data_IF_573471116184
#
_entry.id   IF_573471116184
#
_cell.length_a   1.000
_cell.length_b   1.000
_cell.length_c   1.000
_cell.angle_alpha   90.00
_cell.angle_beta   90.00
_cell.angle_gamma   90.00
#
_symmetry.space_group_name_H-M   'P 1'
#
loop_
_entity.id
_entity.type
_entity.pdbx_description
1 polymer ?
#
# COMPACT_ATOMS: atom_id res chain seq x y z
N UNK A 1 -3.57 -2.21 -2.70
CA UNK A 1 -2.96 -0.82 -2.52
C UNK A 1 -3.47 0.34 -2.74
N UNK A 2 -4.31 1.33 -2.27
CA UNK A 2 -4.54 2.32 -2.37
C UNK A 2 -4.02 3.27 -3.68
N UNK A 3 -5.04 4.10 -4.22
CA UNK A 3 -4.55 5.24 -5.23
C UNK A 3 -3.48 5.96 -4.50
N UNK A 4 -3.11 6.15 -3.31
CA UNK A 4 -2.31 6.96 -2.36
C UNK A 4 -0.92 6.33 -2.38
N UNK A 5 -1.08 5.24 -2.65
CA UNK A 5 0.61 4.16 -2.43
C UNK A 5 1.12 4.46 -3.60
N UNK A 6 0.30 4.41 -5.03
CA UNK A 6 0.71 4.24 -6.47
C UNK A 6 1.36 6.15 -6.65
N UNK A 7 1.01 7.39 -5.66
CA UNK A 7 1.24 8.36 -5.80
C UNK A 7 2.78 8.88 -5.14
N UNK A 8 3.10 7.18 -4.49
CA UNK A 8 4.38 7.55 -3.55
C UNK A 8 5.31 6.63 -4.24
N UNK A 9 5.15 5.99 -5.88
CA UNK A 9 6.09 5.04 -6.10
C UNK A 9 7.09 6.15 -6.38
N UNK A 10 8.32 5.43 -6.25
CA UNK A 10 9.47 6.39 -6.33
C UNK A 10 9.63 7.09 -7.50
N UNK A 11 9.71 6.76 -8.75
CA UNK A 11 9.30 7.07 -10.30
C UNK A 11 8.50 8.02 -10.12
N UNK A 12 7.30 8.32 -9.66
CA UNK A 12 5.97 9.47 -9.85
C UNK A 12 7.25 10.50 -8.48
N UNK A 13 7.80 9.91 -7.74
CA UNK A 13 8.11 11.40 -6.77
C UNK A 13 9.18 11.86 -7.36
N UNK A 14 9.85 10.80 -8.25
CA UNK A 14 10.77 11.72 -9.13
C UNK A 14 10.90 12.51 -10.20
N UNK A 15 9.55 11.90 -10.90
CA UNK A 15 9.15 13.15 -11.83
C UNK A 15 8.28 14.19 -11.43
N UNK A 16 7.95 14.42 -10.72
CA UNK A 16 6.97 15.47 -9.97
C UNK A 16 8.20 15.85 -9.20
N UNK A 17 9.43 15.78 -8.82
CA UNK A 17 10.25 16.60 -8.74
C UNK A 17 11.25 17.28 -9.53
N UNK A 18 11.53 16.58 -10.44
CA UNK A 18 11.68 16.79 -11.10
C UNK A 18 11.08 18.34 -12.47
N UNK A 19 9.72 18.01 -12.49
CA UNK A 19 8.98 18.51 -13.05
C UNK A 19 8.89 20.25 -12.18
N UNK A 20 8.83 20.40 -10.59
CA UNK A 20 9.07 21.50 -10.16
C UNK A 20 10.42 22.15 -9.77
N UNK A 21 11.33 21.31 -10.42
CA UNK A 21 12.93 22.01 -10.28
C UNK A 21 13.14 21.46 -9.32
N UNK A 22 12.65 20.27 -8.55
CA UNK A 22 13.47 20.17 -6.85
C UNK A 22 14.34 19.00 -7.31
N UNK A 23 15.36 18.74 -6.37
CA UNK A 23 16.22 17.51 -6.32
C UNK A 23 15.47 16.20 -6.31
N UNK A 24 14.98 15.33 -7.06
CA UNK A 24 14.43 14.53 -6.95
C UNK A 24 14.82 13.08 -6.41
N UNK A 25 16.32 13.30 -5.54
CA UNK A 25 16.54 12.21 -4.78
C UNK A 25 16.59 12.82 -3.42
N UNK A 26 16.76 14.34 -3.31
CA UNK A 26 16.24 14.33 -1.93
C UNK A 26 14.77 14.23 -1.49
N UNK A 27 14.52 14.83 -2.27
CA UNK A 27 12.46 14.39 -2.41
C UNK A 27 12.41 13.39 -2.01
N UNK A 28 12.76 12.46 -2.74
CA UNK A 28 12.51 11.27 -2.46
C UNK A 28 13.14 10.41 -1.05
N UNK A 29 14.08 10.58 -0.70
CA UNK A 29 14.63 10.08 0.50
C UNK A 29 13.52 10.51 1.70
N UNK A 30 13.16 12.10 2.03
CA UNK A 30 12.80 12.54 2.52
C UNK A 30 11.31 12.23 3.04
N UNK A 31 11.02 11.61 2.06
CA UNK A 31 9.54 10.87 1.54
C UNK A 31 9.27 9.36 1.81
N UNK A 32 10.62 8.40 1.93
CA UNK A 32 10.86 7.61 1.91
C UNK A 32 10.82 7.19 3.42
N UNK A 33 11.63 8.23 4.00
CA UNK A 33 12.13 7.76 5.24
C UNK A 33 10.80 8.58 6.31
N UNK A 34 10.19 9.62 5.76
CA UNK A 34 8.80 9.67 6.53
C UNK A 34 7.53 8.14 6.33
N UNK A 35 7.04 7.43 5.16
CA UNK A 35 6.65 6.87 5.08
C UNK A 35 7.09 5.62 5.95
N UNK A 36 8.40 5.13 6.23
CA UNK A 36 9.02 4.43 6.91
C UNK A 36 8.55 4.31 8.00
N UNK A 37 8.94 5.63 8.53
CA UNK A 37 8.96 5.77 10.09
C UNK A 37 7.37 5.67 10.77
N UNK A 38 6.39 6.04 9.85
CA UNK A 38 4.88 5.88 9.87
C UNK A 38 4.19 4.33 9.83
N UNK A 39 5.15 3.65 8.88
CA UNK A 39 4.62 2.35 9.22
C UNK A 39 5.19 1.77 9.94
N UNK A 40 6.34 1.89 10.55
CA UNK A 40 7.09 1.25 11.69
C UNK A 40 6.03 1.60 13.25
N UNK A 41 5.60 2.65 13.57
CA UNK A 41 4.32 3.30 14.33
C UNK A 41 3.32 2.43 14.36
N UNK A 42 2.63 2.32 12.93
CA UNK A 42 1.62 1.23 12.93
C UNK A 42 1.86 -0.23 12.29
N UNK A 43 2.63 -0.34 12.80
CA UNK A 43 3.19 -1.95 11.96
C UNK A 43 2.00 -3.18 12.49
N UNK A 44 1.86 -2.66 13.91
CA UNK A 44 0.89 -3.89 14.36
C UNK A 44 -0.49 -3.80 14.59
N UNK A 45 -1.06 -2.29 13.86
CA UNK A 45 -2.07 -1.82 13.30
C UNK A 45 -3.07 -2.43 12.12
N UNK A 46 -1.74 -2.20 11.10
CA UNK A 46 -1.63 -2.37 9.96
C UNK A 46 -1.79 -4.09 9.62
N UNK A 47 -1.08 -5.14 10.62
CA UNK A 47 -1.19 -6.27 10.76
C UNK A 47 -2.65 -6.41 10.91
N UNK A 48 -3.41 -6.18 12.01
CA UNK A 48 -4.38 -6.43 12.40
C UNK A 48 -5.69 -6.13 11.19
N UNK A 49 -5.46 -5.05 10.91
CA UNK A 49 -6.20 -4.73 9.72
C UNK A 49 -6.46 -5.71 8.49
N UNK A 50 -5.45 -5.99 8.10
CA UNK A 50 -4.84 -7.21 7.22
C UNK A 50 -5.87 -8.31 7.80
N UNK A 51 -5.31 -8.73 9.21
CA UNK A 51 -6.03 -9.89 9.83
C UNK A 51 -7.74 -9.91 9.36
N UNK A 52 -8.07 -9.14 9.85
CA UNK A 52 -9.59 -8.34 9.94
C UNK A 52 -10.03 -8.63 8.34
N UNK A 53 -9.34 -8.16 7.58
CA UNK A 53 -10.04 -8.73 6.11
C UNK A 53 -9.76 -9.96 5.47
N UNK A 54 -9.01 -10.43 5.51
CA UNK A 54 -8.78 -11.63 5.49
C UNK A 54 -9.65 -12.90 6.46
N UNK A 55 -9.65 -12.43 7.50
CA UNK A 55 -10.97 -12.83 8.36
C UNK A 55 -12.36 -13.21 7.92
N UNK A 56 -12.51 -11.50 7.41
CA UNK A 56 -14.40 -11.41 6.78
C UNK A 56 -14.80 -11.74 5.75
N UNK A 57 -13.50 -12.00 4.71
CA UNK A 57 -13.57 -12.52 3.72
C UNK A 57 -13.62 -13.88 3.44
N UNK A 58 -12.82 -14.62 4.59
CA UNK A 58 -13.14 -16.20 4.66
C UNK A 58 -14.38 -16.50 5.19
N UNK A 59 -15.02 -15.96 6.40
CA UNK A 59 -15.92 -16.21 6.83
C UNK A 59 -17.44 -15.98 5.60
N UNK A 60 -17.36 -14.98 5.20
CA UNK A 60 -18.26 -14.50 3.91
C UNK A 60 -18.36 -15.67 2.60
N UNK A 61 -17.02 -16.00 2.57
CA UNK A 61 -17.32 -17.32 1.56
C UNK A 61 -17.61 -18.24 1.90
N UNK A 62 -17.04 -18.47 3.29
CA UNK A 62 -17.54 -20.14 3.81
C UNK A 62 -19.01 -20.36 4.47
N UNK A 63 -20.14 -18.97 4.94
CA UNK A 63 -20.66 -19.43 5.81
C UNK A 63 -22.01 -19.06 4.82
N UNK A 64 -22.08 -19.08 3.47
CA UNK A 64 -22.96 -19.41 2.11
C UNK A 64 -23.66 -20.55 2.27
N UNK A 65 -22.78 -21.56 3.10
CA UNK A 65 -23.81 -22.70 3.28
C UNK A 65 -25.11 -22.39 3.58
N UNK A 66 -26.38 -24.17 2.96
CA UNK A 66 -27.73 -23.55 4.31
C UNK A 66 -26.91 -24.72 5.31
N UNK A 67 -27.75 -23.95 6.17
CA UNK A 67 -27.97 -24.79 7.67
C UNK A 67 -29.17 -25.77 7.91
N UNK A 68 -29.07 -26.73 8.61
CA UNK A 68 -30.49 -27.70 8.70
C UNK A 68 -30.78 -26.86 10.14
N UNK A 69 -30.28 -26.69 11.11
CA UNK A 69 -30.12 -26.41 12.37
C UNK A 69 -29.11 -25.55 13.06
N UNK A 70 -29.48 -24.78 14.08
CA UNK A 70 -28.64 -23.47 14.64
C UNK A 70 -27.21 -24.40 15.15
N UNK A 71 -27.03 -25.64 16.02
CA UNK A 71 -26.05 -26.53 16.04
C UNK A 71 -24.90 -26.99 15.00
N UNK A 72 -25.90 -26.96 13.98
CA UNK A 72 -24.56 -27.50 12.48
C UNK A 72 -24.41 -26.11 12.41
N UNK A 73 -24.74 -24.92 12.40
CA UNK A 73 -24.34 -23.50 12.65
C UNK A 73 -23.03 -23.37 13.45
N UNK A 74 -23.65 -23.53 14.83
CA UNK A 74 -22.37 -23.11 15.70
C UNK A 74 -21.23 -23.98 15.64
N UNK A 75 -21.36 -25.41 15.36
CA UNK A 75 -20.46 -26.18 15.03
C UNK A 75 -19.29 -25.86 13.95
N UNK A 76 -20.10 -25.64 12.62
CA UNK A 76 -19.40 -24.76 11.71
C UNK A 76 -18.60 -23.78 11.93
N UNK A 77 -18.74 -22.69 12.95
CA UNK A 77 -18.31 -21.41 12.96
C UNK A 77 -17.01 -21.79 14.15
N UNK A 78 -17.34 -22.81 15.14
CA UNK A 78 -16.17 -23.32 15.84
C UNK A 78 -14.86 -23.39 14.80
N UNK A 79 -15.05 -24.73 13.98
CA UNK A 79 -14.57 -25.32 13.19
C UNK A 79 -13.64 -24.08 12.11
N UNK A 80 -14.52 -23.34 11.51
CA UNK A 80 -14.14 -22.43 10.88
C UNK A 80 -12.94 -21.04 11.50
N UNK A 81 -13.71 -20.77 12.65
CA UNK A 81 -12.33 -20.14 13.39
C UNK A 81 -11.08 -20.89 13.73
N UNK A 82 -10.96 -22.17 14.03
CA UNK A 82 -9.99 -23.29 13.77
C UNK A 82 -8.72 -23.10 12.89
N UNK A 83 -9.96 -23.19 11.26
CA UNK A 83 -9.10 -23.38 10.28
C UNK A 83 -8.17 -21.67 9.58
N UNK A 84 -9.02 -21.08 9.89
CA UNK A 84 -8.63 -20.03 9.60
C UNK A 84 -7.54 -19.25 10.48
N UNK A 85 -7.43 -19.87 11.73
CA UNK A 85 -6.29 -19.49 12.58
C UNK A 85 -6.12 -17.56 12.39
N UNK A 86 -6.55 -17.08 12.66
CA UNK A 86 -6.58 -15.35 12.83
C UNK A 86 -5.25 -15.13 13.74
N UNK A 87 -4.83 -15.92 14.80
CA UNK A 87 -3.85 -15.31 15.80
C UNK A 87 -2.44 -15.82 14.90
N UNK A 88 -2.43 -16.74 14.11
CA UNK A 88 -1.59 -17.61 13.73
C UNK A 88 -1.03 -16.32 12.36
N UNK A 89 -2.23 -15.92 11.54
CA UNK A 89 -2.11 -15.42 10.60
C UNK A 89 -1.66 -13.15 11.37
N UNK A 90 -2.09 -12.91 12.28
CA UNK A 90 -1.40 -12.17 13.08
C UNK A 90 0.14 -11.80 13.06
N UNK A 91 0.30 -13.27 13.64
CA UNK A 91 1.99 -13.31 14.43
C UNK A 91 3.04 -13.42 12.87
N UNK A 92 2.43 -13.79 11.97
CA UNK A 92 2.99 -14.19 10.55
C UNK A 92 3.52 -12.52 10.15
N UNK A 93 1.62 -11.81 10.04
CA UNK A 93 1.84 -10.76 9.13
C UNK A 93 3.42 -9.82 9.77
N UNK A 94 2.87 -9.95 11.27
CA UNK A 94 3.44 -8.66 11.97
C UNK A 94 5.20 -8.84 11.93
N UNK A 95 5.68 -10.50 12.11
CA UNK A 95 7.11 -11.07 11.57
C UNK A 95 7.52 -10.57 10.48
N UNK A 96 6.73 -10.56 9.54
CA UNK A 96 6.38 -10.17 8.06
C UNK A 96 6.90 -8.44 7.70
N UNK A 97 6.12 -7.79 8.65
CA UNK A 97 6.01 -6.51 8.58
C UNK A 97 7.57 -5.73 9.23
N UNK A 98 8.07 -6.34 10.61
CA UNK A 98 9.14 -6.37 10.62
C UNK A 98 10.76 -6.63 9.56
N UNK A 99 10.35 -7.32 8.95
CA UNK A 99 11.27 -7.64 8.17
C UNK A 99 11.27 -6.89 6.78
N UNK A 100 10.32 -6.38 6.59
CA UNK A 100 10.18 -5.01 5.86
C UNK A 100 11.00 -3.93 6.72
N UNK A 101 10.74 -3.37 7.35
CA UNK A 101 10.87 -2.47 8.13
C UNK A 101 12.45 -2.16 8.80
N UNK A 102 12.76 -3.55 8.99
CA UNK A 102 14.16 -3.89 9.13
C UNK A 102 14.97 -3.58 8.12
N UNK A 103 14.71 -4.13 7.06
CA UNK A 103 15.62 -4.22 5.57
C UNK A 103 14.99 -2.84 4.60
N UNK A 104 14.67 -1.75 5.46
CA UNK A 104 14.35 -0.62 4.81
C UNK A 104 13.16 -0.43 3.19
N UNK A 105 12.41 -1.93 3.19
CA UNK A 105 11.96 -2.27 1.65
C UNK A 105 10.74 -1.29 1.42
N UNK A 106 11.24 -0.13 0.85
CA UNK A 106 9.77 0.83 0.74
C UNK A 106 8.88 0.09 -0.03
N UNK A 107 9.43 -0.14 -1.22
CA UNK A 107 8.18 -0.62 -2.29
C UNK A 107 7.64 -2.14 -1.46
N UNK A 108 7.98 -2.63 -0.59
CA UNK A 108 7.05 -3.98 0.26
C UNK A 108 6.46 -3.13 1.07
N UNK A 109 6.54 -1.97 1.57
CA UNK A 109 6.28 -1.41 2.90
C UNK A 109 4.96 -0.82 1.85
N UNK A 110 4.67 0.07 0.36
CA UNK A 110 3.87 0.46 -0.49
C UNK A 110 2.96 -0.58 -0.63
N UNK A 111 3.20 -1.94 -0.64
CA UNK A 111 2.51 -2.62 -1.18
C UNK A 111 1.14 -3.15 -0.13
N UNK A 112 1.78 -3.05 1.36
CA UNK A 112 0.95 -3.41 2.36
C UNK A 112 0.67 -2.54 3.57
N UNK A 113 0.69 -1.02 2.99
CA UNK A 113 0.76 -0.11 4.00
C UNK A 113 -0.40 0.76 3.69
N UNK A 114 -1.87 0.54 4.38
CA UNK A 114 -3.28 0.92 4.11
C UNK A 114 -3.44 2.38 4.91
N UNK A 115 -2.64 3.34 4.59
CA UNK A 115 -2.91 4.66 5.41
C UNK A 115 -3.26 5.95 4.70
N UNK A 116 -4.31 6.61 4.65
CA UNK A 116 -5.25 7.12 3.91
C UNK A 116 -4.26 8.84 4.03
N UNK A 117 -4.35 9.28 5.25
CA UNK A 117 -3.25 10.41 5.29
C UNK A 117 -1.60 10.21 4.66
N UNK A 118 -1.12 9.12 4.25
CA UNK A 118 -0.03 9.15 3.61
C UNK A 118 0.75 10.09 3.41
N UNK A 119 -0.02 10.29 2.44
CA UNK A 119 0.24 11.63 1.57
C UNK A 119 0.38 12.88 2.26
N UNK A 120 -0.42 13.17 3.29
CA UNK A 120 -0.46 14.78 3.77
C UNK A 120 0.89 14.31 4.76
N UNK A 121 0.62 13.12 5.51
CA UNK A 121 1.74 13.03 7.05
C UNK A 121 3.41 12.78 6.13
N UNK A 122 3.68 12.72 5.09
CA UNK A 122 5.08 12.54 4.03
C UNK A 122 5.12 14.06 3.94
N UNK A 123 4.47 15.22 3.82
CA UNK A 123 4.36 16.32 3.40
C UNK A 123 4.93 16.43 2.19
N UNK A 124 4.81 15.37 1.07
CA UNK A 124 4.86 15.73 -0.13
C UNK A 124 4.61 16.90 -0.86
N UNK A 125 3.65 17.38 -0.58
CA UNK A 125 3.26 18.60 -1.54
C UNK A 125 4.20 19.71 -0.68
N UNK A 126 4.72 19.82 0.09
CA UNK A 126 5.33 20.96 0.78
C UNK A 126 7.04 20.71 -0.05
N UNK A 127 6.89 19.48 0.41
CA UNK A 127 8.65 19.14 -0.51
C UNK A 127 8.99 19.49 -1.84
N UNK A 128 7.78 19.44 -2.73
CA UNK A 128 7.45 19.94 -3.93
C UNK A 128 7.02 21.63 -3.93
N UNK A 129 6.59 22.31 -3.00
CA UNK A 129 6.87 24.00 -2.92
C UNK A 129 5.07 24.16 -3.62
N UNK A 130 4.18 23.31 -3.00
CA UNK A 130 3.02 22.87 -3.29
C UNK A 130 2.15 23.22 -2.14
N UNK A 131 0.67 23.54 -1.81
CA UNK A 131 -0.09 23.93 -1.18
C UNK A 131 -0.15 23.12 -0.11
N UNK A 132 -1.21 22.08 -0.88
CA UNK A 132 -1.71 20.62 -0.16
C UNK A 132 -1.52 19.48 -1.43
N UNK A 133 -2.37 18.02 -0.84
CA UNK A 133 -1.91 16.98 -1.27
C UNK A 133 -2.62 16.68 -2.51
N UNK A 134 -4.02 18.12 -3.12
CA UNK A 134 -4.55 17.58 -3.87
C UNK A 134 -3.73 18.55 -5.06
N UNK A 135 -3.16 19.47 -4.95
CA UNK A 135 -1.99 20.11 -5.95
C UNK A 135 -0.86 19.26 -6.11
N UNK A 136 -0.81 18.46 -5.68
CA UNK A 136 0.59 17.37 -5.88
C UNK A 136 -0.50 16.40 -6.36
N UNK A 137 -1.74 15.81 -6.60
CA UNK A 137 -2.12 14.77 -7.28
C UNK A 137 -2.67 15.39 -8.42
N UNK A 138 -3.38 17.10 -8.56
CA UNK A 138 -3.29 17.63 -9.90
C UNK A 138 -2.28 17.85 -10.24
N UNK A 139 -0.60 17.78 -10.07
CA UNK A 139 0.45 17.92 -10.89
C UNK A 139 0.67 16.58 -11.48
N UNK A 140 0.50 15.23 -10.88
CA UNK A 140 1.06 14.29 -11.26
C UNK A 140 0.02 14.15 -12.36
N UNK A 141 -1.26 14.21 -12.54
CA UNK A 141 -2.43 14.06 -13.71
C UNK A 141 -2.01 15.05 -14.52
N UNK A 142 -1.40 16.17 -14.35
CA UNK A 142 -1.01 16.97 -15.48
C UNK A 142 0.20 16.49 -16.24
N UNK A 143 1.34 16.36 -15.52
CA UNK A 143 2.07 15.52 -16.12
C UNK A 143 1.61 14.05 -16.81
N UNK A 144 0.94 13.43 -16.31
CA UNK A 144 0.71 12.02 -17.16
C UNK A 144 -0.28 12.65 -18.41
N UNK A 145 -0.99 13.65 -18.81
CA UNK A 145 -1.33 14.20 -19.54
C UNK A 145 0.02 14.80 -20.97
N UNK A 146 1.08 14.95 -20.62
CA UNK A 146 2.08 15.53 -21.40
C UNK A 146 2.63 14.06 -21.81
N UNK A 147 3.11 14.34 -23.12
CA UNK A 147 4.09 13.50 -23.87
C UNK A 147 5.52 13.53 -23.60
N UNK A 148 5.57 13.95 -22.28
CA UNK A 148 7.19 14.19 -21.72
C UNK A 148 7.69 12.81 -21.13
N UNK A 149 9.05 12.76 -21.20
CA UNK A 149 9.89 11.39 -20.86
C UNK A 149 9.15 11.18 -19.21
N UNK A 150 9.06 12.00 -18.31
CA UNK A 150 8.49 12.61 -16.94
C UNK A 150 6.93 11.44 -16.80
N UNK A 151 6.11 11.91 -17.82
CA UNK A 151 5.03 11.21 -18.32
C UNK A 151 5.05 10.01 -18.27
N UNK A 152 6.17 9.07 -19.49
CA UNK A 152 6.62 7.63 -19.35
C UNK A 152 7.06 6.97 -18.77
N UNK A 153 7.82 7.56 -17.89
CA UNK A 153 8.36 6.75 -16.28
C UNK A 153 7.02 6.97 -15.60
N UNK A 154 6.02 7.81 -14.97
CA UNK A 154 5.34 7.64 -13.98
C UNK A 154 4.42 7.10 -14.95
N UNK A 155 3.90 6.44 -15.99
CA UNK A 155 3.09 5.07 -16.59
C UNK A 155 3.82 3.79 -16.49
N UNK A 156 5.15 3.65 -16.62
CA UNK A 156 5.94 2.80 -16.05
C UNK A 156 5.74 1.96 -14.92
N UNK A 157 6.63 3.18 -13.88
CA UNK A 157 6.45 2.65 -12.96
C UNK A 157 4.96 2.14 -12.27
N UNK A 158 3.79 3.10 -12.40
CA UNK A 158 2.34 2.23 -12.14
C UNK A 158 2.11 1.27 -13.17
N UNK A 159 2.47 0.67 -14.19
CA UNK A 159 1.98 -0.25 -14.71
C UNK A 159 2.87 -1.53 -14.38
N UNK A 160 4.05 -1.24 -14.24
CA UNK A 160 5.05 -2.28 -13.16
C UNK A 160 4.46 -2.97 -11.47
N UNK A 161 3.60 -2.07 -10.72
CA UNK A 161 3.38 -1.50 -9.46
C UNK A 161 1.64 -2.60 -9.54
N UNK A 162 0.90 -2.65 -10.75
CA UNK A 162 -0.12 -3.89 -11.27
C UNK A 162 0.34 -4.88 -11.85
N UNK A 163 1.51 -5.35 -12.29
CA UNK A 163 2.16 -6.46 -12.96
C UNK A 163 1.59 -6.46 -14.63
N UNK A 164 1.59 -4.84 -14.97
CA UNK A 164 1.30 -5.63 -16.42
C UNK A 164 3.07 -4.90 -17.10
N UNK A 165 2.97 -5.83 -17.85
CA UNK A 165 4.02 -6.15 -19.26
C UNK A 165 5.16 -6.74 -18.21
N UNK A 166 4.99 -7.48 -17.50
CA UNK A 166 6.01 -8.29 -17.21
C UNK A 166 5.35 -9.78 -17.46
N UNK A 167 6.59 -10.01 -19.26
CA UNK A 167 5.84 -11.31 -19.74
C UNK A 167 6.64 -12.24 -18.87
N UNK A 168 6.11 -13.55 -18.61
CA UNK A 168 6.93 -14.36 -17.88
C UNK A 168 7.43 -14.71 -19.19
N UNK A 169 8.91 -14.73 -19.00
CA UNK A 169 9.97 -15.86 -19.58
C UNK A 169 9.81 -16.98 -18.28
N UNK A 170 8.92 -18.46 -19.54
CA UNK A 170 9.03 -19.32 -19.01
C UNK A 170 10.38 -19.92 -19.57
#
# INVERSE_FOLDING_TARGET
AEVENLMLLPDVIRAAASYTRRDPERVLAKVQGAVMRMFAQKLKSQALEHVRHRVKRNVEVRIDKKFTCITALEDHMVDLVNEINPRGMYEDLCRKFHQYSAANDYEAVLRVFNEKKMLVECDIASLLGLNNKDDYIRLVLNILKTRKPESERIRTAIKRAFGIGQQKND
#
